data_IF_287327983329
#
_entry.id   IF_287327983329
#
_cell.length_a   1.000
_cell.length_b   1.000
_cell.length_c   1.000
_cell.angle_alpha   90.00
_cell.angle_beta   90.00
_cell.angle_gamma   90.00
#
_symmetry.space_group_name_H-M   'P 1'
#
loop_
_entity.id
_entity.type
_entity.pdbx_description
1 polymer ?
2 non-polymer ?
3 non-polymer ?
4 non-polymer ?
5 non-polymer ?
6 water ?
#
# COMPACT_ATOMS: atom_id res chain seq x y z
N UNK A 5 -14.15 7.56 -1.56
CA UNK A 5 -14.24 6.78 -0.28
C UNK A 5 -12.94 6.03 0.03
N UNK A 6 -11.79 6.54 -0.44
CA UNK A 6 -10.50 5.86 -0.27
C UNK A 6 -10.07 5.86 1.19
N UNK A 7 -9.61 4.70 1.64
CA UNK A 7 -9.08 4.51 2.99
C UNK A 7 -7.77 5.27 3.21
N UNK A 8 -6.90 5.27 2.21
CA UNK A 8 -5.59 5.91 2.33
C UNK A 8 -5.46 6.94 1.23
N UNK A 9 -4.57 7.88 1.48
CA UNK A 9 -4.20 8.90 0.53
C UNK A 9 -2.69 8.88 0.25
N UNK A 10 -2.33 9.55 -0.84
CA UNK A 10 -0.94 9.66 -1.23
C UNK A 10 -0.14 10.15 -0.04
N UNK A 11 0.99 9.51 0.18
CA UNK A 11 1.91 9.90 1.21
C UNK A 11 1.66 9.27 2.57
N UNK A 12 0.49 8.63 2.80
CA UNK A 12 0.30 7.95 4.06
C UNK A 12 1.37 6.90 4.24
N UNK A 13 1.87 6.76 5.48
CA UNK A 13 2.79 5.68 5.82
C UNK A 13 1.99 4.47 6.25
N UNK A 14 2.25 3.34 5.63
CA UNK A 14 1.50 2.12 5.87
C UNK A 14 2.46 0.96 6.00
N UNK A 15 1.96 -0.12 6.61
CA UNK A 15 2.67 -1.38 6.63
C UNK A 15 1.71 -2.51 6.34
N UNK A 16 2.29 -3.61 5.86
CA UNK A 16 1.55 -4.83 5.74
C UNK A 16 1.32 -5.40 7.11
N UNK A 17 0.10 -5.87 7.35
CA UNK A 17 -0.31 -6.36 8.65
C UNK A 17 0.29 -7.70 9.00
N UNK A 18 0.45 -8.59 8.02
CA UNK A 18 0.90 -9.92 8.35
C UNK A 18 1.62 -10.55 7.19
N UNK A 19 2.32 -11.63 7.49
CA UNK A 19 3.06 -12.34 6.47
C UNK A 19 4.29 -11.55 6.03
N UNK A 20 4.63 -11.66 4.76
CA UNK A 20 5.80 -10.96 4.26
C UNK A 20 5.63 -9.47 4.55
N UNK A 21 6.72 -8.84 5.02
CA UNK A 21 6.65 -7.48 5.46
C UNK A 21 6.76 -6.49 4.32
N UNK A 22 6.19 -5.32 4.54
CA UNK A 22 6.34 -4.19 3.62
C UNK A 22 5.97 -2.93 4.39
N UNK A 23 6.69 -1.83 4.18
CA UNK A 23 6.40 -0.60 4.91
C UNK A 23 6.91 0.56 4.12
N UNK A 24 6.11 1.61 4.01
CA UNK A 24 6.51 2.82 3.32
C UNK A 24 5.32 3.66 2.99
N UNK A 25 5.43 4.51 1.97
CA UNK A 25 4.41 5.46 1.66
C UNK A 25 3.53 5.03 0.51
N UNK A 26 2.25 5.41 0.61
CA UNK A 26 1.33 5.24 -0.49
C UNK A 26 1.75 6.11 -1.64
N UNK A 27 1.90 5.51 -2.82
CA UNK A 27 2.31 6.17 -4.04
C UNK A 27 1.38 5.93 -5.21
N UNK A 28 0.27 5.21 -5.02
CA UNK A 28 -0.66 5.00 -6.09
C UNK A 28 -1.78 4.09 -5.65
N UNK A 29 -2.59 3.70 -6.64
CA UNK A 29 -3.76 2.90 -6.34
C UNK A 29 -4.16 2.13 -7.59
N UNK A 30 -4.95 1.08 -7.33
CA UNK A 30 -5.44 0.28 -8.43
C UNK A 30 -6.75 -0.39 -7.99
N UNK A 31 -7.47 -0.92 -8.98
CA UNK A 31 -8.76 -1.51 -8.73
C UNK A 31 -8.99 -2.64 -9.73
N UNK A 32 -9.27 -3.84 -9.23
CA UNK A 32 -9.67 -4.98 -10.04
C UNK A 32 -10.89 -5.59 -9.39
N UNK A 33 -11.47 -6.61 -10.03
CA UNK A 33 -12.55 -7.32 -9.39
C UNK A 33 -12.08 -8.06 -8.14
N UNK A 34 -10.88 -8.62 -8.18
CA UNK A 34 -10.35 -9.31 -7.02
C UNK A 34 -10.00 -8.35 -5.90
N UNK A 35 -9.53 -7.16 -6.28
CA UNK A 35 -9.04 -6.16 -5.36
C UNK A 35 -9.68 -4.83 -5.70
N UNK A 36 -10.91 -4.59 -5.24
CA UNK A 36 -11.61 -3.38 -5.64
C UNK A 36 -11.01 -2.10 -5.08
N UNK A 37 -10.19 -2.23 -4.04
CA UNK A 37 -9.48 -1.09 -3.46
C UNK A 37 -8.07 -1.53 -3.14
N UNK A 38 -7.12 -1.14 -3.98
CA UNK A 38 -5.73 -1.52 -3.83
C UNK A 38 -4.83 -0.30 -3.85
N UNK A 39 -3.65 -0.47 -3.29
CA UNK A 39 -2.70 0.62 -3.17
C UNK A 39 -1.31 0.18 -3.59
N UNK A 40 -0.57 1.13 -4.16
CA UNK A 40 0.87 0.98 -4.41
C UNK A 40 1.62 1.64 -3.25
N UNK A 41 2.64 0.95 -2.73
CA UNK A 41 3.39 1.38 -1.58
C UNK A 41 4.87 1.33 -1.93
N UNK A 42 5.57 2.43 -1.84
CA UNK A 42 7.00 2.46 -2.05
C UNK A 42 7.70 2.15 -0.74
N UNK A 43 8.59 1.17 -0.73
CA UNK A 43 9.34 0.83 0.48
C UNK A 43 10.12 2.04 0.97
N UNK A 44 10.08 2.25 2.29
CA UNK A 44 10.91 3.25 2.94
C UNK A 44 12.32 2.74 3.16
N UNK A 45 12.54 1.43 3.06
CA UNK A 45 13.86 0.83 3.24
C UNK A 45 14.58 0.67 1.91
N UNK A 46 13.84 0.43 0.84
CA UNK A 46 14.40 0.13 -0.47
C UNK A 46 13.83 1.17 -1.45
N UNK A 47 14.41 2.36 -1.52
CA UNK A 47 13.86 3.40 -2.37
C UNK A 47 13.66 2.92 -3.79
N UNK A 48 12.52 3.31 -4.38
CA UNK A 48 12.19 2.94 -5.73
C UNK A 48 11.42 1.64 -5.86
N UNK A 49 11.50 0.76 -4.85
CA UNK A 49 10.79 -0.50 -4.98
C UNK A 49 9.37 -0.32 -4.45
N UNK A 50 8.43 -0.78 -5.27
CA UNK A 50 7.01 -0.58 -5.03
C UNK A 50 6.30 -1.92 -5.08
N UNK A 51 5.44 -2.16 -4.10
CA UNK A 51 4.52 -3.29 -4.11
C UNK A 51 3.10 -2.77 -4.14
N UNK A 52 2.21 -3.61 -4.67
CA UNK A 52 0.78 -3.35 -4.66
C UNK A 52 0.08 -4.36 -3.77
N UNK A 53 -0.86 -3.85 -2.97
CA UNK A 53 -1.62 -4.67 -2.05
C UNK A 53 -3.05 -4.23 -1.96
N UNK A 54 -3.96 -5.17 -1.64
CA UNK A 54 -5.32 -4.81 -1.25
C UNK A 54 -5.32 -4.00 0.03
N UNK A 55 -6.33 -3.14 0.16
CA UNK A 55 -6.47 -2.35 1.36
C UNK A 55 -6.49 -3.19 2.62
N UNK A 56 -7.12 -4.36 2.61
CA UNK A 56 -7.24 -5.15 3.82
C UNK A 56 -5.89 -5.66 4.33
N UNK A 57 -4.87 -5.66 3.49
CA UNK A 57 -3.56 -6.11 3.86
C UNK A 57 -2.74 -5.05 4.57
N UNK A 58 -3.19 -3.80 4.59
CA UNK A 58 -2.38 -2.65 4.99
C UNK A 58 -3.00 -1.95 6.18
N UNK A 59 -2.14 -1.32 6.98
CA UNK A 59 -2.60 -0.45 8.06
C UNK A 59 -1.70 0.77 8.10
N UNK A 60 -2.33 1.90 8.41
CA UNK A 60 -1.63 3.16 8.51
C UNK A 60 -0.88 3.20 9.84
N UNK A 61 0.31 3.78 9.80
CA UNK A 61 1.14 3.99 10.96
C UNK A 61 1.60 5.44 11.01
N UNK A 62 2.09 5.86 12.17
CA UNK A 62 2.69 7.17 12.33
C UNK A 62 3.99 7.29 11.50
X LIG B 1 9.20 -8.01 -7.74
X LIG B 1 4.72 -4.10 -7.13
X LIG B 1 5.88 -4.83 -7.59
X LIG B 1 5.83 -10.06 -4.65
X LIG B 1 7.13 -4.17 -7.24
X LIG B 1 5.79 -5.11 -9.01
X LIG B 1 3.60 -9.60 -4.08
X LIG B 1 3.72 -8.41 -4.44
X LIG B 1 4.80 -7.97 -5.24
X LIG B 1 5.83 -8.90 -5.34
X LIG B 1 6.97 -8.57 -6.18
X LIG B 1 8.04 -9.48 -6.28
X LIG B 1 9.12 -9.23 -7.06
X LIG B 1 4.80 -6.77 -5.94
X LIG B 1 5.90 -6.41 -6.75
X LIG B 1 7.02 -7.32 -6.88
X LIG B 1 8.18 -7.10 -7.68
X LIG B 1 9.95 -7.83 -8.28
X LIG B 1 5.16 -10.26 -4.12
X LIG B 1 6.52 -10.61 -4.72
X LIG B 1 7.99 -10.30 -5.81
X LIG B 1 9.83 -9.84 -7.10
X LIG B 1 4.08 -6.17 -5.85
X LIG B 1 8.25 -6.29 -8.15
X LIG C 1 3.62 -5.86 -5.97
X LIG D 1 -13.41 -10.98 -4.59
X LIG D 1 -12.94 -10.49 -3.24
X LIG D 1 -11.55 -10.53 -3.24
X LIG D 1 -13.69 -11.29 -2.16
X LIG D 1 -13.23 -8.99 -3.05
X LIG D 1 -13.05 -8.48 -1.65
X LIG D 1 -11.75 -8.05 -1.32
X LIG D 1 -14.02 -7.37 -1.46
X LIG D 1 -12.98 -11.83 -4.80
X LIG D 1 -13.18 -10.33 -5.27
X LIG D 1 -14.38 -11.10 -4.58
X LIG D 1 -11.25 -9.85 -2.85
X LIG D 1 -14.65 -11.10 -2.23
X LIG D 1 -13.37 -11.03 -1.28
X LIG D 1 -13.55 -12.24 -2.30
X LIG D 1 -12.63 -8.49 -3.64
X LIG D 1 -14.14 -8.82 -3.34
X LIG D 1 -13.29 -9.21 -1.02
X LIG D 1 -11.36 -8.63 -0.82
X LIG D 1 -14.92 -7.73 -1.42
X LIG D 1 -13.95 -6.75 -2.20
X LIG D 1 -13.82 -6.91 -0.62
X LIG E 1 13.79 -4.40 -11.30
X LIG E 1 12.78 -3.92 -10.32
X LIG E 1 11.56 -4.56 -10.29
X LIG E 1 12.60 -2.55 -10.75
X LIG E 1 13.35 -3.97 -8.84
X LIG E 1 12.74 -3.87 -7.40
X LIG E 1 11.41 -3.44 -7.47
X LIG E 1 13.20 -3.53 -6.02
X LIG E 1 13.39 -4.42 -12.19
X LIG E 1 14.09 -5.29 -11.06
X LIG E 1 14.55 -3.79 -11.30
X LIG E 1 11.27 -4.63 -11.08
X LIG E 1 13.45 -2.20 -11.09
X LIG E 1 12.33 -2.00 -9.99
X LIG E 1 11.93 -2.50 -11.45
X LIG E 1 13.86 -4.80 -8.82
X LIG E 1 14.06 -3.30 -8.84
X LIG E 1 12.53 -4.83 -7.24
X LIG E 1 11.18 -3.04 -6.75
X LIG E 1 12.82 -4.19 -5.41
X LIG E 1 14.17 -3.55 -5.89
X LIG E 1 12.80 -2.67 -5.82
X LIG F 1 -13.28 -9.32 -4.20
X LIG F 1 -13.59 -10.81 -4.08
X LIG F 1 -13.05 -11.49 -5.18
X LIG F 1 -15.09 -11.01 -4.09
X LIG F 1 -13.02 -11.45 -2.80
X LIG F 1 -11.54 -11.64 -2.72
X LIG F 1 -10.91 -11.06 -3.84
X LIG F 1 -10.97 -10.98 -1.51
X LIG F 1 -12.76 -9.16 -5.01
X LIG F 1 -12.75 -9.04 -3.43
X LIG F 1 -14.10 -8.82 -4.24
X LIG F 1 -13.00 -12.31 -4.99
X LIG F 1 -15.39 -11.27 -3.20
X LIG F 1 -15.32 -11.71 -4.73
X LIG F 1 -15.52 -10.17 -4.35
X LIG F 1 -13.30 -10.91 -2.04
X LIG F 1 -13.44 -12.33 -2.70
X LIG F 1 -11.32 -12.60 -2.70
X LIG F 1 -11.51 -10.67 -4.34
X LIG F 1 -11.66 -10.47 -1.06
X LIG F 1 -10.24 -10.39 -1.76
X LIG F 1 -10.62 -11.66 -0.90
#
# INVERSE_FOLDING_TARGET
>A
VFPSNATFGMGDRVRKKSGAAWQGQIVGWYCTNLTPEGYAVESEAHPGSVHIYPVAALERIN
>B hetero
1 CGO C12 O1 S1 N3 O2 O3 N1 N2 C7 C16 C15 C14 C13 C8 C9 C10 C11 H12 HN2 HN1 H14 H13 H8 H11
>C hetero
1 NA NA
>D hetero
1 MPD C1 C2 O2 CM C3 C4 O4 C5 H11 H12 H13 HO2 HM1 HM2 HM3 H31 H32 H4 HO4 H51 H52 H53
>E hetero
1 MRD C1 C2 O2 CM C3 C4 O4 C5 H1C1 H1C2 H1C3 H2 HMC1 HMC2 HMC3 H3C1 H3C2 H4 HA H5C1 H5C2 H5C3
>F hetero
1 MPD C1 C2 O2 CM C3 C4 O4 C5 H11 H12 H13 HO2 HM1 HM2 HM3 H31 H32 H4 HO4 H51 H52 H53
#
